data_IF_400694681309
#
_entry.id   IF_400694681309
#
_cell.length_a   1.000
_cell.length_b   1.000
_cell.length_c   1.000
_cell.angle_alpha   90.00
_cell.angle_beta   90.00
_cell.angle_gamma   90.00
#
_symmetry.space_group_name_H-M   'P 1'
#
loop_
_entity.id
_entity.type
_entity.pdbx_description
1 polymer ?
#
# COMPACT_ATOMS: atom_id res chain seq x y z
N UNK A 1 -2.20 -12.02 -24.75
CA UNK A 1 -2.13 -10.76 -23.86
C UNK A 1 -0.72 -10.66 -22.75
N UNK A 2 0.07 -10.07 -22.63
CA UNK A 2 1.28 -9.46 -21.85
C UNK A 2 0.76 -9.81 -20.45
N UNK A 3 1.70 -10.32 -19.52
CA UNK A 3 1.70 -10.31 -17.99
C UNK A 3 2.55 -9.36 -17.40
N UNK A 4 1.89 -8.60 -16.82
CA UNK A 4 2.72 -7.67 -16.08
C UNK A 4 3.36 -8.16 -14.84
N UNK A 5 4.33 -7.89 -14.39
CA UNK A 5 4.62 -8.54 -13.15
C UNK A 5 4.88 -6.87 -12.20
N UNK A 6 4.43 -7.16 -11.21
CA UNK A 6 4.75 -6.40 -10.38
C UNK A 6 6.11 -5.72 -9.79
N UNK A 7 6.70 -4.79 -9.79
CA UNK A 7 8.17 -4.02 -9.77
C UNK A 7 8.23 -4.80 -8.78
N UNK A 8 7.82 -4.81 -7.16
CA UNK A 8 8.19 -5.33 -6.44
C UNK A 8 8.14 -6.56 -6.02
N UNK A 9 7.72 -7.83 -6.77
CA UNK A 9 7.32 -9.08 -7.13
C UNK A 9 8.26 -9.94 -6.01
N UNK A 10 9.82 -9.32 -5.47
CA UNK A 10 10.42 -10.16 -4.79
C UNK A 10 11.06 -9.64 -3.56
N UNK A 11 9.99 -8.12 -3.05
CA UNK A 11 10.05 -8.00 -2.17
C UNK A 11 9.49 -8.39 -0.82
N UNK A 12 10.20 -8.70 0.27
CA UNK A 12 9.77 -9.62 1.68
C UNK A 12 9.96 -8.39 2.66
N UNK A 13 8.40 -8.16 3.73
CA UNK A 13 8.80 -7.08 4.39
C UNK A 13 9.79 -7.55 5.53
N UNK A 14 10.34 -7.05 6.21
CA UNK A 14 11.37 -7.29 7.10
C UNK A 14 10.69 -7.83 8.17
N UNK A 15 10.78 -8.82 9.05
CA UNK A 15 10.28 -9.81 10.00
C UNK A 15 10.36 -8.93 11.42
N UNK A 16 10.09 -7.34 11.84
CA UNK A 16 10.58 -6.40 12.46
C UNK A 16 9.59 -5.62 12.30
N UNK A 17 8.95 -5.73 11.40
CA UNK A 17 7.68 -5.05 10.53
C UNK A 17 6.34 -4.75 11.76
N UNK A 18 6.59 -3.41 12.35
CA UNK A 18 4.52 -3.21 13.07
C UNK A 18 4.04 -2.46 12.39
N UNK A 19 4.02 -2.29 11.23
CA UNK A 19 3.08 -1.58 10.33
C UNK A 19 3.38 -2.04 8.86
N UNK A 20 2.02 -2.57 8.68
CA UNK A 20 2.37 -2.60 6.79
C UNK A 20 1.40 -2.29 6.04
N UNK A 21 1.71 -1.25 4.80
CA UNK A 21 1.41 -0.23 4.35
C UNK A 21 1.06 -1.18 3.24
N UNK A 22 -0.40 -1.10 2.24
CA UNK A 22 -0.74 -1.68 0.78
C UNK A 22 -1.02 -0.71 -0.05
N UNK A 23 -0.21 -0.79 -0.91
CA UNK A 23 -0.49 -0.30 -2.36
C UNK A 23 -1.84 -1.48 -3.09
N UNK A 24 -2.31 -1.08 -3.95
CA UNK A 24 -2.50 -1.42 -5.14
C UNK A 24 -2.06 -2.68 -6.14
N UNK A 25 -0.53 -1.86 -7.15
CA UNK A 25 -0.29 -2.41 -8.25
C UNK A 25 0.70 -1.48 -8.54
N UNK A 26 2.15 -1.63 -8.27
CA UNK A 26 3.17 -1.11 -9.02
C UNK A 26 3.94 -1.41 -10.09
N UNK A 27 3.72 -1.43 -11.34
CA UNK A 27 4.14 -1.32 -12.69
C UNK A 27 5.50 -1.34 -12.70
N UNK A 28 6.58 -1.77 -13.66
CA UNK A 28 7.74 -1.68 -13.76
C UNK A 28 8.06 -0.57 -14.72
N UNK A 29 7.84 0.87 -14.56
CA UNK A 29 7.74 1.61 -15.66
C UNK A 29 8.66 2.79 -15.67
N UNK A 30 8.62 3.66 -16.31
CA UNK A 30 10.09 4.97 -15.85
C UNK A 30 9.62 5.93 -15.10
N UNK A 31 7.94 6.28 -14.94
CA UNK A 31 7.88 7.02 -14.15
C UNK A 31 7.00 6.62 -12.99
N UNK A 32 7.57 4.70 -12.55
CA UNK A 32 6.89 4.33 -11.50
C UNK A 32 7.44 4.80 -10.30
N UNK A 33 8.82 5.60 -10.28
CA UNK A 33 9.79 5.95 -9.14
C UNK A 33 10.80 4.74 -8.82
N UNK A 34 11.93 4.84 -7.95
CA UNK A 34 12.69 3.77 -7.61
C UNK A 34 12.14 3.14 -6.55
N UNK A 35 11.04 3.23 -5.76
CA UNK A 35 11.09 2.84 -4.65
C UNK A 35 8.95 2.80 -4.65
N UNK A 36 8.36 1.90 -3.22
CA UNK A 36 7.07 1.84 -2.89
C UNK A 36 6.41 3.39 -3.30
N UNK A 37 5.42 3.96 -3.68
CA UNK A 37 4.53 4.72 -3.98
C UNK A 37 5.53 6.21 -4.75
N UNK A 38 6.58 5.83 -5.58
CA UNK A 38 7.46 6.73 -6.03
C UNK A 38 7.08 7.87 -7.45
N UNK A 39 5.55 7.17 -7.95
CA UNK A 39 4.86 8.24 -8.46
C UNK A 39 5.10 9.82 -8.56
N UNK A 40 5.45 10.42 -9.32
CA UNK A 40 5.45 12.01 -8.68
C UNK A 40 3.86 12.54 -8.49
N UNK A 41 3.02 11.97 -8.98
CA UNK A 41 1.78 12.71 -8.21
C UNK A 41 1.38 11.40 -6.89
N UNK A 42 2.23 10.80 -6.48
CA UNK A 42 1.80 10.19 -5.25
C UNK A 42 2.29 10.67 -3.89
N UNK A 43 1.67 11.22 -2.56
CA UNK A 43 2.15 12.01 -1.53
C UNK A 43 2.07 10.93 -0.47
N UNK A 44 2.30 9.66 -0.38
CA UNK A 44 2.62 8.50 0.69
C UNK A 44 3.85 9.74 1.24
N UNK A 45 4.77 9.15 0.54
CA UNK A 45 6.31 10.36 1.12
C UNK A 45 6.10 11.65 1.64
N UNK A 46 5.10 12.40 1.80
CA UNK A 46 4.96 13.23 1.98
C UNK A 46 4.02 13.63 3.35
N UNK A 47 2.88 12.62 3.29
CA UNK A 47 1.87 12.07 4.31
C UNK A 47 2.17 11.04 5.37
N UNK A 48 2.74 10.16 5.06
CA UNK A 48 3.41 9.48 6.54
C UNK A 48 4.34 9.96 7.51
N UNK A 49 5.04 10.67 6.87
CA UNK A 49 6.45 11.04 7.79
C UNK A 49 6.07 11.87 8.66
N UNK A 50 4.85 12.59 8.21
CA UNK A 50 4.40 13.91 9.06
C UNK A 50 4.24 13.03 10.39
N UNK A 51 2.60 12.18 9.94
CA UNK A 51 2.30 11.00 11.05
C UNK A 51 3.38 10.80 12.35
N UNK A 52 4.69 10.55 11.91
CA UNK A 52 5.57 10.35 13.10
C UNK A 52 6.40 11.45 12.92
N UNK A 53 5.92 13.13 13.07
CA UNK A 53 6.25 13.90 13.31
C UNK A 53 7.73 14.44 12.68
N UNK A 54 7.87 13.92 11.51
CA UNK A 54 9.36 13.83 10.82
C UNK A 54 8.67 14.56 9.28
N UNK A 55 9.53 15.67 8.74
CA UNK A 55 9.57 15.86 7.86
C UNK A 55 9.12 15.14 6.45
N UNK A 56 8.75 15.80 5.41
CA UNK A 56 8.49 15.49 4.43
C UNK A 56 9.60 14.34 3.86
N UNK A 57 9.36 13.49 3.15
CA UNK A 57 10.29 12.58 2.86
C UNK A 57 10.37 12.25 1.11
N UNK A 58 9.11 13.46 0.37
CA UNK A 58 9.36 12.86 -0.97
C UNK A 58 10.30 13.07 -2.01
N UNK A 59 10.96 13.90 -1.78
CA UNK A 59 12.18 14.28 -2.83
C UNK A 59 13.71 13.66 -2.00
N UNK A 60 13.63 12.97 -1.09
CA UNK A 60 15.00 12.55 -0.04
C UNK A 60 15.48 11.21 -1.55
N UNK A 61 16.60 11.08 -0.84
CA UNK A 61 17.13 9.62 -1.47
C UNK A 61 16.36 8.73 -1.00
N UNK A 62 16.38 7.02 -1.11
CA UNK A 62 15.97 6.18 -1.38
C UNK A 62 17.14 5.70 0.11
N UNK A 63 17.82 5.63 0.17
CA UNK A 63 18.68 4.93 1.52
C UNK A 63 17.87 6.01 2.76
N UNK A 64 17.38 7.56 2.79
CA UNK A 64 16.62 8.13 4.02
C UNK A 64 15.27 7.63 4.16
N UNK A 65 14.76 7.16 3.24
CA UNK A 65 13.40 6.60 3.20
C UNK A 65 13.70 5.31 3.37
N UNK A 66 14.35 4.26 3.69
CA UNK A 66 14.89 2.92 4.07
C UNK A 66 15.24 3.15 5.97
N UNK A 67 15.91 4.71 5.66
CA UNK A 67 16.46 4.34 7.22
C UNK A 67 14.99 4.84 8.26
N UNK A 68 13.93 5.63 7.34
CA UNK A 68 12.76 6.27 8.31
C UNK A 68 12.10 4.79 8.59
N UNK A 69 11.86 4.03 7.26
CA UNK A 69 11.17 2.95 7.61
C UNK A 69 11.62 1.79 8.77
N UNK A 70 12.87 1.72 8.59
CA UNK A 70 13.40 0.93 9.60
C UNK A 70 13.72 1.59 10.90
N UNK A 71 13.20 2.82 11.45
CA UNK A 71 13.13 3.87 12.39
C UNK A 71 12.06 3.17 12.69
N UNK A 72 10.72 3.25 12.32
CA UNK A 72 9.62 2.89 12.49
C UNK A 72 9.18 1.93 12.04
N UNK A 73 9.33 0.95 12.03
CA UNK A 73 9.26 -0.52 11.71
C UNK A 73 8.22 -0.34 10.46
N UNK A 74 8.43 0.11 9.34
CA UNK A 74 7.18 0.55 8.50
C UNK A 74 7.40 -0.46 7.50
N UNK A 75 6.61 -1.46 6.67
CA UNK A 75 7.11 -1.87 5.21
C UNK A 75 5.89 -1.95 4.63
N UNK A 76 6.43 -2.03 2.80
CA UNK A 76 4.90 -2.04 2.07
C UNK A 76 4.88 -3.32 1.70
N UNK A 77 4.04 -3.80 1.19
CA UNK A 77 3.46 -4.62 -0.37
C UNK A 77 2.31 -3.97 -1.10
N UNK A 78 1.97 -4.60 -2.29
CA UNK A 78 1.27 -4.36 -2.71
C UNK A 78 0.32 -5.44 -2.94
N UNK A 79 -1.23 -5.45 -3.18
CA UNK A 79 -2.08 -6.39 -3.09
C UNK A 79 -1.79 -7.14 -5.07
N UNK A 80 -1.43 -6.79 -5.69
CA UNK A 80 -1.99 -7.80 -6.96
C UNK A 80 -0.45 -7.93 -7.50
N UNK A 81 -0.25 -8.91 -7.80
CA UNK A 81 1.17 -9.74 -8.02
C UNK A 81 1.71 -9.71 -9.55
N UNK A 82 0.15 -10.31 -10.46
CA UNK A 82 0.59 -9.81 -11.64
C UNK A 82 -1.11 -9.37 -12.19
N UNK A 83 -0.48 -8.55 -13.39
CA UNK A 83 -2.02 -8.32 -14.45
C UNK A 83 -2.01 -9.09 -15.80
N UNK A 84 -3.02 -9.48 -16.16
CA UNK A 84 -3.23 -9.49 -17.41
C UNK A 84 -4.12 -8.91 -18.65
N UNK A 85 -3.07 -7.89 -19.41
CA UNK A 85 -3.72 -7.32 -20.27
C UNK A 85 -3.68 -7.30 -21.64
N UNK A 86 -4.65 -6.54 -22.39
CA UNK A 86 -4.55 -6.53 -24.10
C UNK A 86 -3.19 -6.14 -24.42
N UNK A 87 -2.53 -6.27 -26.12
CA UNK A 87 -1.63 -5.67 -26.47
C UNK A 87 -1.73 -3.80 -26.52
N UNK A 88 -0.69 -3.45 -26.02
CA UNK A 88 -0.94 -1.29 -25.82
C UNK A 88 -1.84 -1.42 -25.17
N UNK A 89 -2.00 -1.83 -23.93
CA UNK A 89 -2.85 -1.36 -22.54
C UNK A 89 -1.87 -1.33 -21.52
N UNK A 90 -0.81 -1.77 -21.74
CA UNK A 90 0.26 -2.04 -20.71
C UNK A 90 0.42 -0.34 -19.98
N UNK A 91 0.03 0.47 -20.24
CA UNK A 91 0.31 1.60 -19.45
C UNK A 91 -0.57 2.49 -18.73
N UNK A 92 -2.43 1.43 -18.92
CA UNK A 92 -3.26 1.85 -18.34
C UNK A 92 -3.23 1.35 -16.51
N UNK A 93 -3.38 2.41 -16.03
CA UNK A 93 -3.26 2.33 -14.63
C UNK A 93 -4.72 3.22 -13.57
N UNK A 94 -5.28 3.28 -14.36
CA UNK A 94 -6.73 3.61 -13.45
C UNK A 94 -7.19 2.07 -12.58
N UNK A 95 -7.58 2.08 -11.80
CA UNK A 95 -7.34 1.64 -10.53
C UNK A 95 -8.92 0.76 -10.78
N UNK A 96 -10.20 1.17 -11.58
CA UNK A 96 -10.56 0.08 -12.27
C UNK A 96 -10.29 -0.70 -12.94
N UNK A 97 -9.53 -0.90 -14.65
CA UNK A 97 -8.46 -1.44 -14.77
C UNK A 97 -8.31 -2.02 -14.25
N UNK A 98 -6.94 -1.89 -13.42
CA UNK A 98 -5.89 -3.03 -12.43
C UNK A 98 -6.75 -3.39 -11.89
N UNK A 99 -8.06 -3.52 -11.31
CA UNK A 99 -8.79 -4.36 -10.85
C UNK A 99 -9.20 -5.69 -11.39
N UNK A 100 -10.01 -5.15 -12.83
CA UNK A 100 -10.12 -6.63 -14.10
C UNK A 100 -9.34 -7.08 -14.33
N UNK A 101 -8.04 -6.50 -14.60
CA UNK A 101 -6.71 -6.83 -14.94
C UNK A 101 -6.29 -8.06 -14.12
N UNK A 102 -6.73 -7.84 -12.94
CA UNK A 102 -5.72 -8.90 -11.91
C UNK A 102 -5.41 -10.46 -12.22
N UNK A 103 -4.59 -11.12 -12.46
CA UNK A 103 -3.79 -12.07 -13.04
C UNK A 103 -4.02 -12.94 -11.49
N UNK A 104 -3.19 -12.36 -11.04
CA UNK A 104 -3.03 -13.01 -9.44
C UNK A 104 -2.38 -12.10 -8.45
N UNK A 105 -2.88 -12.67 -7.33
CA UNK A 105 -2.30 -11.81 -6.11
C UNK A 105 -1.17 -12.34 -5.41
N UNK A 106 -1.02 -11.58 -4.15
CA UNK A 106 0.44 -11.77 -2.86
C UNK A 106 -0.31 -12.50 -2.08
N UNK A 107 0.29 -13.97 -1.81
CA UNK A 107 -0.61 -14.16 -0.38
C UNK A 107 0.13 -13.29 0.90
N UNK A 108 -0.92 -12.63 1.04
CA UNK A 108 -0.94 -11.05 2.12
C UNK A 108 -1.42 -12.03 3.49
N UNK A 109 -1.86 -13.04 3.40
CA UNK A 109 -2.58 -14.03 4.75
C UNK A 109 -1.01 -14.44 5.16
N UNK A 110 0.03 -15.11 4.24
CA UNK A 110 0.91 -16.00 4.32
C UNK A 110 2.27 -14.66 4.92
N UNK A 111 1.97 -13.35 4.24
CA UNK A 111 3.20 -12.40 4.34
C UNK A 111 2.69 -11.95 5.83
N UNK A 112 1.81 -11.58 6.54
CA UNK A 112 1.11 -11.55 7.85
C UNK A 112 0.98 -12.41 8.93
N UNK A 113 1.45 -13.72 8.43
CA UNK A 113 2.25 -14.93 9.32
C UNK A 113 3.43 -14.76 9.40
N UNK A 114 4.38 -14.14 8.56
CA UNK A 114 5.75 -14.26 9.01
C UNK A 114 6.06 -12.71 9.66
N UNK A 115 5.15 -12.16 9.87
CA UNK A 115 5.49 -10.81 10.79
C UNK A 115 4.36 -11.09 12.09
N UNK A 116 5.80 -11.09 12.91
CA UNK A 116 5.31 -12.02 14.31
C UNK A 116 5.10 -10.63 15.25
N UNK A 117 5.97 -9.06 15.00
CA UNK A 117 5.68 -7.75 15.16
C UNK A 117 4.61 -7.10 15.05
N UNK A 118 3.60 -7.59 13.70
CA UNK A 118 2.91 -6.99 12.99
C UNK A 118 1.82 -6.17 13.81
N UNK A 119 1.46 -5.00 13.81
CA UNK A 119 0.21 -4.40 14.76
C UNK A 119 -0.99 -3.83 14.04
N UNK A 120 -0.67 -3.78 12.63
CA UNK A 120 -1.52 -3.11 12.23
C UNK A 120 -0.93 -3.16 10.72
N UNK A 121 -2.11 -3.09 9.60
CA UNK A 121 -2.01 -3.02 8.15
C UNK A 121 -3.08 -1.86 8.06
N UNK A 122 -2.60 -1.07 7.01
CA UNK A 122 -3.10 0.24 6.31
C UNK A 122 -3.52 -0.06 4.59
N UNK A 123 -4.84 -0.06 4.35
CA UNK A 123 -4.86 0.18 2.57
C UNK A 123 -4.87 1.44 2.38
N UNK A 124 -4.40 1.71 1.47
CA UNK A 124 -4.16 3.22 1.18
C UNK A 124 -5.01 3.28 -0.07
N UNK A 125 -6.77 2.87 0.41
CA UNK A 125 -7.83 4.04 -0.08
C UNK A 125 -8.72 3.76 0.59
N UNK A 126 -9.97 4.81 0.46
CA UNK A 126 -10.75 4.66 1.98
C UNK A 126 -12.20 4.08 1.00
N UNK A 127 -12.17 3.79 -0.40
CA UNK A 127 -13.59 3.21 -0.55
C UNK A 127 -13.10 1.88 -1.52
N UNK A 128 -13.94 0.84 -1.88
CA UNK A 128 -13.59 -0.28 -2.63
C UNK A 128 -15.01 -0.05 -3.85
N UNK A 129 -14.98 1.23 -4.63
CA UNK A 129 -15.75 1.50 -5.31
C UNK A 129 -15.34 1.03 -6.64
N UNK A 130 -15.76 0.51 -7.58
CA UNK A 130 -15.23 0.06 -8.92
C UNK A 130 -13.52 -0.80 -8.87
N UNK A 131 -13.48 -1.56 -7.29
CA UNK A 131 -12.90 -2.58 -7.36
C UNK A 131 -13.15 -3.77 -6.44
N UNK A 132 -13.74 -4.73 -7.27
CA UNK A 132 -14.39 -6.26 -6.31
C UNK A 132 -13.50 -6.80 -6.11
N UNK A 133 -12.54 -7.19 -7.11
CA UNK A 133 -11.58 -7.96 -6.79
C UNK A 133 -10.75 -8.15 -5.60
N UNK A 134 -9.99 -6.51 -5.70
CA UNK A 134 -9.22 -6.22 -4.49
C UNK A 134 -9.89 -5.85 -3.03
N UNK A 135 -11.59 -5.49 -3.42
CA UNK A 135 -11.94 -5.55 -1.94
C UNK A 135 -11.67 -7.18 -1.50
N UNK A 136 -11.71 -8.45 -2.57
CA UNK A 136 -12.13 -9.55 -2.00
C UNK A 136 -11.32 -9.60 -1.29
N UNK A 137 -10.14 -9.68 -1.84
CA UNK A 137 -8.56 -9.94 -1.12
C UNK A 137 -8.04 -9.34 0.36
N UNK A 138 -8.43 -7.49 0.33
CA UNK A 138 -8.70 -6.95 1.49
C UNK A 138 -8.95 -7.51 2.38
N UNK A 139 -10.84 -7.74 2.25
CA UNK A 139 -11.62 -8.22 2.81
C UNK A 139 -10.87 -9.71 3.63
N UNK A 140 -10.61 -10.61 2.72
CA UNK A 140 -10.20 -12.10 4.08
C UNK A 140 -8.65 -11.40 4.53
N UNK A 141 -7.95 -10.70 3.44
CA UNK A 141 -6.88 -10.32 4.84
C UNK A 141 -7.34 -9.50 6.13
N UNK A 142 -8.38 -8.85 6.05
CA UNK A 142 -9.11 -7.99 7.09
C UNK A 142 -10.05 -8.87 8.58
N UNK A 143 -10.21 -10.45 7.47
CA UNK A 143 -10.61 -11.21 8.44
C UNK A 143 -9.60 -12.10 9.00
N UNK A 144 -8.59 -11.81 8.82
CA UNK A 144 -7.26 -12.94 9.51
C UNK A 144 -6.62 -11.98 9.92
N UNK A 145 -6.52 -10.69 9.74
CA UNK A 145 -5.81 -9.67 10.72
C UNK A 145 -6.49 -9.87 11.83
N UNK A 146 -8.28 -9.67 11.96
CA UNK A 146 -8.56 -9.49 12.96
C UNK A 146 -9.08 -10.82 13.86
N UNK A 147 -8.47 -11.94 13.53
CA UNK A 147 -8.38 -12.91 14.45
C UNK A 147 -7.40 -13.50 15.04
N UNK A 148 -6.17 -12.17 14.27
CA UNK A 148 -5.01 -12.33 15.27
C UNK A 148 -4.49 -11.01 16.01
N UNK A 149 -5.61 -10.31 16.09
CA UNK A 149 -5.99 -8.97 16.84
C UNK A 149 -4.61 -8.21 16.07
N UNK A 150 -4.42 -8.04 14.83
CA UNK A 150 -3.64 -7.29 13.89
C UNK A 150 -5.08 -6.07 13.74
N UNK A 151 -4.90 -4.88 13.43
CA UNK A 151 -5.29 -3.60 13.62
C UNK A 151 -5.48 -3.46 11.60
N UNK A 152 -6.84 -3.54 11.27
CA UNK A 152 -6.66 -3.20 10.00
C UNK A 152 -7.79 -1.99 9.21
N UNK A 153 -7.05 -1.39 8.88
CA UNK A 153 -7.57 0.42 8.79
C UNK A 153 -7.53 0.96 7.25
N UNK A 154 -8.43 1.81 6.72
CA UNK A 154 -8.17 2.37 5.83
C UNK A 154 -7.39 3.73 5.60
N UNK A 155 -6.83 4.26 4.15
CA UNK A 155 -6.07 5.68 4.42
C UNK A 155 -7.06 6.08 3.04
N UNK A 156 -7.05 7.72 3.35
CA UNK A 156 -7.21 8.44 1.98
C UNK A 156 -6.33 8.37 0.43
N UNK A 157 -6.10 7.74 -0.18
CA UNK A 157 -5.43 7.31 -1.23
C UNK A 157 -4.08 8.61 -1.64
N UNK A 158 -2.95 8.18 -1.36
CA UNK A 158 -2.15 8.96 -1.45
C UNK A 158 -1.40 10.03 -2.75
N UNK A 159 -2.26 9.04 -3.53
CA UNK A 159 -1.78 9.96 -5.10
C UNK A 159 -3.36 11.14 -5.62
N UNK A 160 -2.60 11.67 -6.63
CA UNK A 160 -3.42 12.67 -7.26
C UNK A 160 -3.32 14.19 -6.86
N UNK A 161 -3.14 14.47 -5.51
CA UNK A 161 -3.41 15.60 -4.48
C UNK A 161 -3.08 15.35 -3.07
N UNK A 162 -2.29 16.40 -3.05
CA UNK A 162 -2.12 16.67 -1.39
C UNK A 162 -2.90 17.44 -0.61
N UNK A 163 -3.56 17.12 0.65
CA UNK A 163 -4.87 18.60 1.04
C UNK A 163 -4.48 18.24 2.97
N UNK A 164 -4.76 19.47 2.96
CA UNK A 164 -4.84 19.33 5.12
C UNK A 164 -5.93 18.61 5.41
N UNK A 165 -7.02 17.98 4.76
CA UNK A 165 -7.65 17.67 5.36
C UNK A 165 -7.28 15.92 5.22
N UNK A 166 -6.69 15.39 3.88
CA UNK A 166 -5.91 14.14 3.72
C UNK A 166 -5.08 14.04 4.77
N UNK A 167 -4.38 15.00 4.89
CA UNK A 167 -3.19 14.80 6.04
C UNK A 167 -3.46 14.17 7.67
N UNK A 168 -4.25 15.34 7.92
CA UNK A 168 -5.33 15.40 9.15
C UNK A 168 -6.37 13.75 9.43
N UNK A 169 -6.85 12.61 8.34
CA UNK A 169 -7.20 11.78 8.09
C UNK A 169 -5.98 10.92 8.08
N UNK A 170 -4.80 10.90 7.46
CA UNK A 170 -3.67 10.47 8.15
C UNK A 170 -3.40 9.96 9.38
N UNK A 171 -2.87 11.30 9.95
CA UNK A 171 -3.22 11.40 11.53
C UNK A 171 -3.95 11.08 11.73
N UNK A 172 -4.86 11.07 11.69
CA UNK A 172 -6.36 10.54 12.83
C UNK A 172 -6.35 8.90 12.63
N UNK A 173 -6.08 8.37 11.10
CA UNK A 173 -6.23 7.02 11.13
C UNK A 173 -4.75 6.01 11.66
N UNK A 174 -3.78 7.01 11.93
CA UNK A 174 -2.29 5.95 12.14
C UNK A 174 -2.23 6.55 13.50
N UNK A 175 -2.38 7.44 13.79
CA UNK A 175 -2.01 7.92 15.15
C UNK A 175 -3.18 7.69 16.30
N UNK A 176 -4.55 8.31 16.20
CA UNK A 176 -5.19 8.61 16.81
C UNK A 176 -6.30 7.22 16.50
N UNK A 177 -6.18 5.97 15.75
CA UNK A 177 -6.53 5.08 15.38
C UNK A 177 -8.21 5.28 15.06
N UNK A 178 -8.61 5.61 14.46
CA UNK A 178 -10.37 6.47 14.43
C UNK A 178 -11.13 5.25 13.57
N UNK A 179 -10.02 4.97 12.31
CA UNK A 179 -11.34 4.60 11.12
C UNK A 179 -10.46 2.91 10.45
N UNK A 180 -10.82 2.43 12.01
CA UNK A 180 -10.56 0.80 11.36
C UNK A 180 -11.82 0.12 10.48
N UNK A 181 -11.18 -1.04 9.91
CA UNK A 181 -12.16 -1.86 9.33
C UNK A 181 -13.02 -2.88 10.33
N UNK A 182 -14.31 -2.49 10.90
CA UNK A 182 -15.14 -3.78 11.41
C UNK A 182 -15.32 -4.61 10.88
N UNK A 183 -15.32 -5.69 10.94
CA UNK A 183 -15.39 -7.27 10.15
C UNK A 183 -16.67 -8.13 10.82
#
# INVERSE_FOLDING_TARGET
MPILNNKFVNHKPNPDTEILILGTFTHDHPHSGDFFFGRPRNFLWHLLPICFKNQPLKDVALETKQAFMQKHKIDFMDVIETLEVEDGEEEIMEEEFVDISANTFFDLLAVVDQLPKLKAVYFTRKTFNGIPNIKSEVMKLAKHCHSKQIRMCKLDTPARHFSDEKQQQWIDTIVLMKTCLRV
#
